data_IF_472233688201
#
_entry.id   IF_472233688201
#
_cell.length_a   1.000
_cell.length_b   1.000
_cell.length_c   1.000
_cell.angle_alpha   90.00
_cell.angle_beta   90.00
_cell.angle_gamma   90.00
#
_symmetry.space_group_name_H-M   'P 1'
#
loop_
_entity.id
_entity.type
_entity.pdbx_description
1 polymer ?
#
# COMPACT_ATOMS: atom_id res chain seq x y z
N UNK A 1 -28.30 8.82 20.81
CA UNK A 1 -30.21 9.78 19.32
C UNK A 1 -29.02 8.74 18.28
N UNK A 2 -29.53 8.50 17.69
CA UNK A 2 -29.37 7.11 16.30
C UNK A 2 -29.58 8.38 15.19
N UNK A 3 -28.99 8.11 14.00
CA UNK A 3 -28.73 8.85 12.85
C UNK A 3 -29.41 9.37 12.05
N UNK A 4 -30.09 10.39 12.44
CA UNK A 4 -31.17 11.36 11.56
C UNK A 4 -30.68 11.66 10.03
N UNK A 5 -30.89 10.88 9.00
CA UNK A 5 -30.44 10.50 7.78
C UNK A 5 -30.86 11.85 7.05
N UNK A 6 -30.51 13.52 7.84
CA UNK A 6 -30.68 14.29 7.25
C UNK A 6 -29.37 15.55 7.36
N UNK A 7 -28.23 14.80 8.38
CA UNK A 7 -27.59 15.56 8.32
C UNK A 7 -26.52 16.38 7.51
N UNK A 8 -25.73 17.01 7.51
CA UNK A 8 -24.43 17.93 6.19
C UNK A 8 -23.67 16.20 6.20
N UNK A 9 -23.43 16.36 5.03
CA UNK A 9 -22.20 15.57 4.69
C UNK A 9 -21.14 15.24 5.57
N UNK A 10 -20.50 16.88 6.54
CA UNK A 10 -19.31 16.90 6.88
C UNK A 10 -19.19 16.83 8.36
N UNK A 11 -20.47 16.53 9.02
CA UNK A 11 -20.83 16.52 10.47
C UNK A 11 -19.84 15.73 11.16
N UNK A 12 -18.56 16.02 11.88
CA UNK A 12 -18.12 15.56 12.84
C UNK A 12 -19.00 15.69 13.94
N UNK A 13 -18.42 14.37 14.81
CA UNK A 13 -19.74 14.24 16.24
C UNK A 13 -17.76 14.43 17.04
N UNK A 14 -18.10 15.70 17.62
CA UNK A 14 -16.90 16.24 18.95
C UNK A 14 -16.83 15.14 19.32
N UNK A 15 -17.27 14.53 20.06
CA UNK A 15 -17.62 13.39 21.42
C UNK A 15 -16.95 12.25 21.08
N UNK A 16 -16.88 11.90 20.03
CA UNK A 16 -16.28 10.46 19.04
C UNK A 16 -15.25 10.47 18.63
N UNK A 17 -14.93 11.74 17.92
CA UNK A 17 -14.11 11.72 16.93
C UNK A 17 -14.26 11.15 15.76
N UNK A 18 -15.33 10.56 15.58
CA UNK A 18 -15.37 9.88 14.27
C UNK A 18 -16.54 11.16 13.26
N UNK A 19 -16.10 10.78 11.97
CA UNK A 19 -16.41 11.23 10.61
C UNK A 19 -17.89 10.60 10.98
N UNK A 20 -19.24 11.28 9.82
CA UNK A 20 -20.57 10.33 9.77
C UNK A 20 -19.99 9.39 8.39
N UNK A 21 -20.60 8.09 8.92
CA UNK A 21 -20.60 6.33 8.15
C UNK A 21 -20.41 7.12 6.73
N UNK A 22 -21.99 7.95 6.43
CA UNK A 22 -21.32 8.49 4.75
C UNK A 22 -20.26 9.01 4.41
N UNK A 23 -19.55 10.28 4.81
CA UNK A 23 -18.12 10.33 4.68
C UNK A 23 -17.49 9.56 4.71
N UNK A 24 -17.26 8.77 5.81
CA UNK A 24 -16.25 7.66 5.77
C UNK A 24 -16.53 6.85 4.61
N UNK A 25 -17.96 6.20 4.06
CA UNK A 25 -17.89 5.00 2.77
C UNK A 25 -17.62 6.02 1.81
N UNK A 26 -17.52 7.21 1.32
CA UNK A 26 -17.16 7.99 -0.19
C UNK A 26 -15.84 8.07 0.00
N UNK A 27 -15.15 8.25 1.41
CA UNK A 27 -13.75 9.07 1.06
C UNK A 27 -12.68 7.94 1.78
N UNK A 28 -13.12 7.21 2.21
CA UNK A 28 -12.11 6.39 3.19
C UNK A 28 -12.34 4.71 2.39
N UNK A 29 -13.52 4.37 1.72
CA UNK A 29 -13.40 3.27 0.89
C UNK A 29 -13.96 3.50 -0.99
N UNK A 30 -15.10 4.33 -1.16
CA UNK A 30 -15.20 4.27 -2.69
C UNK A 30 -14.12 5.36 -3.22
N UNK A 31 -13.42 5.92 -2.80
CA UNK A 31 -12.88 6.80 -3.60
C UNK A 31 -11.43 6.05 -3.73
N UNK A 32 -10.60 5.11 -2.80
CA UNK A 32 -9.42 4.30 -2.86
C UNK A 32 -9.93 3.19 -4.07
N UNK A 33 -10.58 2.93 -3.97
CA UNK A 33 -11.41 1.77 -4.89
C UNK A 33 -11.73 1.73 -6.22
N UNK A 34 -12.27 3.14 -6.40
CA UNK A 34 -12.59 3.96 -7.72
C UNK A 34 -10.71 4.04 -8.47
N UNK A 35 -10.08 4.47 -7.72
CA UNK A 35 -8.91 4.85 -8.65
C UNK A 35 -7.98 3.20 -8.27
N UNK A 36 -7.99 2.29 -7.49
CA UNK A 36 -7.72 1.34 -7.70
C UNK A 36 -7.65 0.47 -8.85
N UNK A 37 -9.23 0.18 -9.06
CA UNK A 37 -9.71 -0.69 -10.31
C UNK A 37 -8.88 -0.42 -11.66
N UNK A 38 -9.37 0.77 -12.25
CA UNK A 38 -9.04 0.90 -13.24
C UNK A 38 -7.20 0.78 -13.07
N UNK A 39 -6.63 1.39 -12.24
CA UNK A 39 -5.17 1.03 -12.39
C UNK A 39 -4.28 -0.30 -11.89
N UNK A 40 -5.43 -1.14 -11.43
CA UNK A 40 -4.93 -2.56 -11.47
C UNK A 40 -5.31 -3.41 -13.06
N UNK A 41 -6.46 -2.83 -13.51
CA UNK A 41 -6.30 -2.98 -14.85
C UNK A 41 -5.56 -2.85 -15.95
N UNK A 42 -4.99 -1.17 -15.92
CA UNK A 42 -4.28 -1.12 -16.66
C UNK A 42 -2.79 -1.89 -16.70
N UNK A 43 -2.58 -1.78 -15.21
CA UNK A 43 -1.24 -2.78 -14.51
C UNK A 43 -1.61 -4.10 -15.19
N UNK A 44 -2.47 -4.96 -15.19
CA UNK A 44 -2.46 -6.20 -15.82
C UNK A 44 -2.36 -6.89 -17.18
N UNK A 45 -3.20 -5.84 -17.61
CA UNK A 45 -2.85 -5.43 -19.40
C UNK A 45 -1.43 -5.21 -19.72
N UNK A 46 -0.95 -4.44 -19.28
CA UNK A 46 0.18 -4.12 -19.25
C UNK A 46 1.92 -4.73 -19.06
N UNK A 47 1.02 -5.92 -18.20
CA UNK A 47 1.83 -6.84 -17.58
C UNK A 47 1.68 -8.10 -18.88
N UNK A 48 0.61 -8.07 -19.01
CA UNK A 48 -0.02 -9.22 -19.73
C UNK A 48 0.96 -9.54 -20.98
N UNK A 49 1.33 -8.56 -21.61
CA UNK A 49 2.35 -7.86 -22.24
C UNK A 49 3.90 -9.07 -22.48
N UNK A 50 4.43 -8.82 -20.93
CA UNK A 50 5.31 -9.30 -20.66
C UNK A 50 5.92 -10.99 -20.62
N UNK A 51 6.68 -11.46 -21.17
CA UNK A 51 6.75 -13.19 -20.81
C UNK A 51 6.88 -13.26 -19.21
N UNK A 52 6.48 -14.64 -19.27
CA UNK A 52 6.30 -14.85 -18.05
C UNK A 52 8.13 -15.72 -17.27
N UNK A 53 8.40 -15.03 -16.44
CA UNK A 53 9.39 -14.69 -16.00
C UNK A 53 9.98 -16.14 -15.09
N UNK A 54 8.53 -16.56 -14.36
CA UNK A 54 8.69 -17.32 -13.08
C UNK A 54 7.77 -18.28 -13.14
N UNK A 55 7.97 -19.47 -13.64
CA UNK A 55 7.60 -20.98 -13.89
C UNK A 55 7.27 -21.86 -12.74
N UNK A 56 6.74 -21.40 -12.00
CA UNK A 56 5.95 -21.89 -10.70
C UNK A 56 4.51 -22.58 -10.96
N UNK A 57 4.83 -24.55 -11.00
CA UNK A 57 3.67 -25.33 -10.92
C UNK A 57 2.81 -25.39 -9.89
N UNK A 58 1.33 -24.95 -10.32
CA UNK A 58 0.58 -24.93 -9.43
C UNK A 58 -0.02 -25.91 -8.93
N UNK A 59 0.44 -27.10 -9.28
CA UNK A 59 -0.01 -28.40 -9.39
C UNK A 59 0.54 -29.33 -7.65
N UNK A 60 1.50 -28.56 -7.21
CA UNK A 60 2.28 -29.25 -6.08
C UNK A 60 1.33 -29.21 -4.41
N UNK A 61 0.06 -28.53 -4.69
CA UNK A 61 -1.03 -28.44 -3.50
C UNK A 61 -1.22 -28.99 -2.91
N UNK A 62 -1.84 -30.04 -3.55
CA UNK A 62 -2.79 -31.36 -3.12
C UNK A 62 -1.95 -32.44 -2.82
N UNK A 63 -0.43 -32.40 -2.87
CA UNK A 63 0.36 -33.72 -2.67
C UNK A 63 1.00 -33.17 -1.16
N UNK A 64 1.56 -31.93 -1.14
CA UNK A 64 2.40 -31.66 0.18
C UNK A 64 1.33 -31.51 1.27
N UNK A 65 0.15 -31.12 1.30
CA UNK A 65 -0.69 -30.98 2.59
C UNK A 65 -1.64 -31.65 3.56
N UNK A 66 -1.54 -32.69 2.76
CA UNK A 66 -2.16 -33.75 3.07
C UNK A 66 -1.45 -35.43 3.63
N UNK A 67 0.58 -35.04 3.14
CA UNK A 67 1.02 -36.22 3.78
C UNK A 67 1.95 -35.61 4.69
N UNK A 68 2.02 -34.42 5.00
CA UNK A 68 3.24 -33.84 6.22
C UNK A 68 3.15 -32.54 6.18
N UNK A 69 2.42 -32.03 8.04
CA UNK A 69 2.32 -31.07 7.99
C UNK A 69 3.41 -30.38 8.18
N UNK A 70 4.18 -29.20 7.64
CA UNK A 70 5.20 -28.54 7.67
C UNK A 70 5.13 -27.62 9.29
N UNK A 71 6.27 -27.44 9.58
CA UNK A 71 6.16 -26.31 11.00
C UNK A 71 5.54 -25.10 10.46
N UNK A 72 5.10 -24.21 11.91
CA UNK A 72 4.23 -23.31 11.51
C UNK A 72 4.73 -21.88 10.68
N UNK A 73 6.32 -21.85 11.08
CA UNK A 73 7.15 -21.15 10.81
C UNK A 73 7.81 -21.44 8.76
N UNK A 74 7.42 -22.59 8.72
CA UNK A 74 7.73 -22.65 7.06
C UNK A 74 6.17 -22.58 6.14
N UNK A 75 4.89 -23.21 7.02
CA UNK A 75 3.78 -22.90 6.60
C UNK A 75 3.53 -21.64 5.95
N UNK A 76 3.48 -20.39 7.35
CA UNK A 76 3.86 -18.87 6.82
C UNK A 76 4.40 -18.25 5.74
N UNK A 77 5.81 -19.24 5.65
CA UNK A 77 6.95 -18.67 4.46
C UNK A 77 6.29 -19.33 3.00
N UNK A 78 4.97 -19.97 3.05
CA UNK A 78 4.84 -20.84 1.76
C UNK A 78 3.88 -19.41 0.83
N UNK A 79 4.49 -19.55 -0.56
CA UNK A 79 3.85 -18.62 -1.55
C UNK A 79 2.29 -18.80 -1.88
N UNK A 80 2.16 -20.02 -0.94
CA UNK A 80 0.09 -20.46 -1.48
C UNK A 80 -0.21 -19.79 -0.07
N UNK A 81 0.33 -19.99 1.44
CA UNK A 81 -0.65 -18.85 2.01
C UNK A 81 -0.68 -17.52 1.43
N UNK A 82 0.06 -16.70 0.93
CA UNK A 82 -0.58 -15.28 1.14
C UNK A 82 -1.52 -15.30 -0.30
N UNK A 83 -1.72 -16.36 -1.29
CA UNK A 83 -2.45 -16.45 -2.46
C UNK A 83 -4.09 -16.81 -1.42
N UNK A 84 -4.06 -17.65 -0.75
CA UNK A 84 -4.47 -18.38 0.08
C UNK A 84 -5.80 -16.98 1.08
N UNK A 85 -4.75 -15.95 1.82
CA UNK A 85 -5.60 -15.10 2.55
C UNK A 85 -5.49 -13.96 1.46
N UNK A 86 -5.78 -13.94 0.55
CA UNK A 86 -6.57 -13.07 -0.78
C UNK A 86 -7.84 -13.64 -0.70
N UNK A 87 -7.69 -14.62 -1.07
CA UNK A 87 -9.13 -15.71 -1.59
C UNK A 87 -9.93 -15.85 -0.46
N UNK A 88 -9.48 -15.96 1.00
CA UNK A 88 -10.14 -15.51 2.27
C UNK A 88 -10.55 -14.49 2.44
N UNK A 89 -9.67 -13.30 2.26
CA UNK A 89 -10.13 -11.80 2.03
C UNK A 89 -11.31 -11.84 1.23
N UNK A 90 -11.36 -12.02 0.04
CA UNK A 90 -12.37 -11.92 -0.94
C UNK A 90 -13.41 -12.77 -0.72
N UNK A 91 -13.38 -13.90 0.27
CA UNK A 91 -14.36 -14.59 0.91
C UNK A 91 -15.33 -13.86 2.18
N UNK A 92 -14.05 -12.60 2.81
CA UNK A 92 -15.02 -12.30 4.24
C UNK A 92 -15.49 -11.03 3.62
N UNK A 93 -15.05 -10.38 2.74
CA UNK A 93 -15.85 -9.01 1.48
C UNK A 93 -17.33 -9.23 1.36
N UNK A 94 -17.13 -11.07 0.65
CA UNK A 94 -18.88 -11.25 0.33
C UNK A 94 -19.32 -11.61 1.27
N UNK A 95 -19.15 -12.28 2.26
CA UNK A 95 -19.94 -12.28 3.55
C UNK A 95 -20.39 -10.80 3.99
N UNK A 96 -19.54 -10.29 4.43
CA UNK A 96 -19.97 -8.68 4.83
C UNK A 96 -20.69 -7.79 3.91
N UNK A 97 -20.59 -8.51 2.62
CA UNK A 97 -21.77 -7.30 1.53
C UNK A 97 -22.87 -8.44 2.12
N UNK A 98 -23.16 -9.99 2.00
CA UNK A 98 -24.19 -10.34 2.24
C UNK A 98 -25.14 -10.34 3.66
N UNK A 99 -24.56 -9.84 4.67
CA UNK A 99 -24.76 -9.19 5.94
C UNK A 99 -25.36 -8.04 5.55
N UNK A 100 -24.44 -6.79 5.03
CA UNK A 100 -25.51 -5.63 4.26
C UNK A 100 -26.63 -5.91 3.92
N UNK A 101 -26.70 -6.99 3.03
CA UNK A 101 -27.96 -6.99 2.11
C UNK A 101 -28.98 -7.70 2.73
N UNK A 102 -28.65 -8.40 3.95
CA UNK A 102 -29.85 -9.15 4.19
C UNK A 102 -30.28 -8.56 5.49
N UNK A 103 -29.14 -8.31 6.10
CA UNK A 103 -29.28 -7.30 7.52
C UNK A 103 -30.22 -5.96 6.98
N UNK A 104 -31.76 -5.84 7.25
CA UNK A 104 -32.38 -4.61 7.43
C UNK A 104 -31.83 -3.81 8.20
N UNK A 105 -31.12 -3.00 7.96
CA UNK A 105 -29.88 -2.29 8.66
C UNK A 105 -31.01 -0.88 7.55
N UNK A 106 -31.04 0.63 8.36
CA UNK A 106 -31.48 1.48 7.71
C UNK A 106 -29.86 1.90 6.93
N UNK A 107 -29.27 1.48 6.99
CA UNK A 107 -27.76 2.25 5.74
C UNK A 107 -28.05 2.27 4.46
N UNK A 108 -27.69 3.77 4.25
CA UNK A 108 -27.74 4.30 2.92
C UNK A 108 -27.79 3.47 2.13
N UNK A 109 -28.23 3.82 0.87
CA UNK A 109 -27.65 2.84 -0.54
C UNK A 109 -25.76 3.11 -0.69
N UNK A 110 -25.36 3.90 -0.18
CA UNK A 110 -23.87 4.54 -0.18
C UNK A 110 -22.94 3.09 0.68
N UNK A 111 -23.54 2.76 1.66
CA UNK A 111 -22.32 1.39 2.17
C UNK A 111 -23.08 0.50 1.69
N UNK A 112 -24.00 0.23 0.60
CA UNK A 112 -24.44 -1.24 -0.04
C UNK A 112 -23.28 -0.87 -1.33
N UNK A 113 -23.05 0.27 -1.49
CA UNK A 113 -22.31 0.52 -2.86
C UNK A 113 -20.99 0.76 -2.23
N UNK A 114 -20.36 0.83 -1.30
CA UNK A 114 -19.18 0.83 -0.63
C UNK A 114 -18.52 -0.52 -0.69
N UNK A 115 -19.54 -1.98 -0.33
CA UNK A 115 -19.26 -3.44 0.19
C UNK A 115 -19.11 -3.55 -1.51
N UNK A 116 -19.83 -3.26 -2.44
CA UNK A 116 -19.56 -4.36 -3.84
C UNK A 116 -18.33 -3.46 -4.66
N UNK A 117 -17.82 -2.05 -3.97
CA UNK A 117 -16.63 -1.55 -4.86
C UNK A 117 -15.35 -2.61 -4.20
N UNK A 118 -15.49 -3.01 -2.48
CA UNK A 118 -14.60 -3.29 -2.11
C UNK A 118 -14.15 -5.04 -2.25
N UNK A 119 -15.63 -5.69 -2.43
CA UNK A 119 -15.52 -6.60 -3.02
C UNK A 119 -15.19 -7.04 -4.30
N UNK A 120 -15.47 -5.51 -4.77
CA UNK A 120 -15.00 -6.03 -6.45
C UNK A 120 -13.26 -5.71 -6.85
N UNK A 121 -13.09 -4.52 -5.54
CA UNK A 121 -11.53 -4.61 -5.75
C UNK A 121 -10.81 -5.79 -5.18
N UNK A 122 -11.20 -6.64 -4.45
CA UNK A 122 -10.79 -7.95 -3.85
C UNK A 122 -10.69 -8.96 -5.22
N UNK A 123 -11.26 -8.78 -5.97
CA UNK A 123 -11.32 -9.70 -7.31
C UNK A 123 -10.25 -9.18 -7.81
N UNK A 124 -9.94 -7.81 -8.14
CA UNK A 124 -8.96 -7.14 -8.83
C UNK A 124 -7.34 -8.02 -8.10
N UNK A 125 -7.74 -7.90 -6.74
CA UNK A 125 -6.52 -8.04 -6.06
C UNK A 125 -6.19 -9.60 -6.50
N UNK A 126 -6.93 -10.44 -6.53
CA UNK A 126 -6.34 -11.85 -6.69
C UNK A 126 -5.93 -11.41 -7.92
N UNK A 127 -6.54 -10.90 -9.06
CA UNK A 127 -6.14 -10.72 -10.37
C UNK A 127 -4.65 -10.17 -10.69
N UNK A 128 -4.37 -9.51 -9.85
CA UNK A 128 -2.97 -8.57 -9.92
C UNK A 128 -2.12 -9.57 -9.46
N UNK A 129 -2.03 -10.18 -8.20
CA UNK A 129 -1.38 -10.99 -7.66
C UNK A 129 -0.92 -12.08 -8.27
N UNK A 130 -1.80 -12.46 -9.51
CA UNK A 130 -1.35 -14.28 -10.00
C UNK A 130 -0.62 -13.41 -10.86
N UNK A 131 -1.18 -12.33 -11.74
CA UNK A 131 -0.10 -11.25 -12.94
C UNK A 131 0.99 -11.08 -12.37
N UNK A 132 0.92 -10.15 -11.30
CA UNK A 132 2.10 -9.76 -10.55
C UNK A 132 3.29 -10.52 -9.98
N UNK A 133 2.62 -11.90 -9.99
CA UNK A 133 3.76 -13.31 -9.06
C UNK A 133 4.25 -13.82 -10.39
N UNK A 134 3.40 -14.56 -11.23
CA UNK A 134 3.85 -14.62 -12.80
C UNK A 134 4.97 -14.61 -12.96
N UNK A 135 4.83 -12.86 -13.51
CA UNK A 135 5.82 -11.93 -14.15
C UNK A 135 6.87 -11.01 -13.65
N UNK A 136 6.66 -10.77 -12.84
CA UNK A 136 7.40 -9.85 -12.17
C UNK A 136 7.89 -10.49 -10.89
N UNK A 137 9.48 -10.21 -10.67
CA UNK A 137 10.78 -10.41 -9.68
C UNK A 137 10.24 -9.52 -8.36
N UNK A 138 9.49 -8.37 -8.82
CA UNK A 138 9.55 -7.31 -7.94
C UNK A 138 7.92 -7.84 -6.85
N UNK A 139 8.12 -7.09 -5.76
CA UNK A 139 6.45 -6.81 -4.71
C UNK A 139 5.94 -5.67 -5.72
N UNK A 140 4.55 -5.79 -6.02
CA UNK A 140 3.50 -5.49 -6.20
C UNK A 140 3.64 -3.95 -5.62
N UNK A 141 4.11 -3.09 -6.25
CA UNK A 141 4.44 -1.64 -5.85
C UNK A 141 2.80 -0.92 -5.38
N UNK A 142 2.05 -1.34 -6.75
CA UNK A 142 0.74 -0.63 -6.29
C UNK A 142 -0.03 -1.71 -5.81
N UNK A 143 -0.36 -2.74 -5.63
CA UNK A 143 -0.91 -3.58 -5.13
C UNK A 143 -0.33 -3.42 -2.90
N UNK A 144 0.60 -2.94 -2.72
CA UNK A 144 1.64 -2.54 -1.40
C UNK A 144 0.97 -1.12 -1.01
N UNK A 145 1.17 -0.04 -2.06
CA UNK A 145 0.18 0.97 -1.87
C UNK A 145 -1.29 1.26 -1.23
N UNK A 146 -1.98 0.57 -2.38
CA UNK A 146 -3.37 0.61 -2.01
C UNK A 146 -3.46 -0.40 -0.45
N UNK A 147 -3.25 -1.07 -0.48
CA UNK A 147 -3.53 -2.12 1.10
C UNK A 147 -2.84 -1.33 2.05
N UNK A 148 -1.61 -0.65 2.08
CA UNK A 148 -1.30 0.46 2.99
C UNK A 148 -2.01 1.46 3.12
N UNK A 149 -2.52 2.33 2.34
CA UNK A 149 -3.13 3.52 2.48
C UNK A 149 -5.20 3.39 3.00
N UNK A 150 -5.49 1.97 2.14
CA UNK A 150 -6.85 1.55 2.50
C UNK A 150 -6.65 0.37 3.99
N UNK A 151 -5.84 0.21 4.85
CA UNK A 151 -5.71 -0.31 5.94
C UNK A 151 -5.67 1.01 6.85
N UNK A 152 -5.12 1.70 6.60
CA UNK A 152 -5.00 3.42 7.75
C UNK A 152 -6.59 3.43 7.51
N UNK A 153 -7.04 3.70 6.80
CA UNK A 153 -8.38 4.15 6.60
C UNK A 153 -9.81 3.02 7.27
N UNK A 154 -9.74 1.73 6.77
CA UNK A 154 -10.69 0.42 7.51
C UNK A 154 -9.48 0.71 8.66
N UNK A 155 -9.11 0.55 9.12
CA UNK A 155 -8.78 0.68 10.87
C UNK A 155 -9.63 1.82 11.61
N UNK A 156 -9.57 3.32 10.94
CA UNK A 156 -10.21 4.49 10.97
C UNK A 156 -11.80 4.01 11.11
N UNK A 157 -12.67 3.54 9.80
CA UNK A 157 -13.08 2.72 9.83
C UNK A 157 -14.40 1.48 11.01
N UNK A 158 -13.14 0.87 11.37
CA UNK A 158 -13.50 -0.45 12.13
C UNK A 158 -13.47 0.34 13.69
N UNK A 159 -12.73 1.00 14.05
CA UNK A 159 -13.04 2.08 15.54
C UNK A 159 -14.72 2.68 15.21
N UNK A 160 -15.20 3.25 14.17
CA UNK A 160 -16.43 3.79 14.35
C UNK A 160 -17.19 2.49 14.27
N UNK A 161 -17.24 1.59 13.66
CA UNK A 161 -18.33 0.69 13.92
C UNK A 161 -18.29 -0.23 15.06
N UNK A 162 -17.39 0.01 15.62
CA UNK A 162 -17.32 -0.83 16.96
C UNK A 162 -17.66 0.00 18.08
N UNK A 163 -17.52 1.41 18.16
CA UNK A 163 -18.02 2.18 19.29
C UNK A 163 -19.56 2.33 18.57
N UNK A 164 -20.34 2.46 17.19
CA UNK A 164 -21.79 2.53 17.04
C UNK A 164 -22.57 1.45 17.10
N UNK A 165 -21.86 0.22 17.49
CA UNK A 165 -22.58 -1.12 17.58
C UNK A 165 -23.26 -1.51 18.81
N UNK A 166 -24.50 -1.10 19.31
CA UNK A 166 -25.59 -1.44 19.83
C UNK A 166 -26.46 -2.32 19.83
N UNK A 167 -26.67 -2.89 18.48
CA UNK A 167 -27.03 -3.95 18.46
C UNK A 167 -27.12 -5.50 17.99
N UNK A 168 -27.08 -6.65 18.33
CA UNK A 168 -26.69 -8.07 18.49
C UNK A 168 -26.25 -8.01 17.23
N UNK A 169 -26.85 -7.59 16.08
CA UNK A 169 -26.45 -7.98 14.15
C UNK A 169 -25.45 -7.05 14.31
N UNK A 170 -25.30 -5.58 14.39
CA UNK A 170 -24.43 -5.17 14.32
C UNK A 170 -22.75 -5.25 14.63
N UNK A 171 -23.24 -6.04 16.21
CA UNK A 171 -21.95 -6.62 16.34
C UNK A 171 -21.19 -7.84 15.84
N UNK A 172 -22.17 -8.44 15.04
CA UNK A 172 -21.68 -9.19 14.02
C UNK A 172 -20.93 -9.02 12.96
N UNK A 173 -21.73 -7.82 11.91
CA UNK A 173 -21.17 -7.35 10.95
C UNK A 173 -19.39 -6.10 11.90
N UNK A 174 -19.78 -5.84 12.93
CA UNK A 174 -18.12 -5.15 13.21
C UNK A 174 -16.97 -6.27 13.45
N UNK A 175 -17.66 -7.11 14.20
CA UNK A 175 -16.48 -8.30 14.70
C UNK A 175 -16.27 -8.71 13.02
N UNK A 176 -17.33 -9.49 11.73
CA UNK A 176 -16.39 -9.88 10.59
C UNK A 176 -15.50 -9.21 10.42
N UNK A 177 -15.83 -7.53 10.24
CA UNK A 177 -14.88 -6.42 9.71
C UNK A 177 -13.85 -6.03 10.40
N UNK A 178 -13.89 -6.45 11.70
CA UNK A 178 -12.72 -6.15 12.34
C UNK A 178 -11.44 -7.22 11.95
N UNK A 179 -12.28 -8.70 11.66
CA UNK A 179 -11.50 -9.66 11.13
C UNK A 179 -10.69 -9.57 9.69
N UNK A 180 -11.90 -8.86 8.43
CA UNK A 180 -11.60 -8.57 7.56
C UNK A 180 -10.22 -7.74 7.33
N UNK A 181 -10.46 -6.38 8.42
CA UNK A 181 -8.98 -6.07 8.68
C UNK A 181 -7.47 -6.48 8.99
N UNK A 182 -7.97 -7.70 10.16
CA UNK A 182 -6.77 -8.07 10.66
C UNK A 182 -6.32 -8.85 9.56
N UNK A 183 -6.83 -9.47 8.59
CA UNK A 183 -6.51 -10.19 7.59
C UNK A 183 -5.90 -10.13 6.51
N UNK A 184 -6.46 -8.40 5.93
CA UNK A 184 -5.64 -7.68 5.50
C UNK A 184 -4.36 -7.20 6.15
N UNK A 185 -4.27 -7.15 7.20
CA UNK A 185 -2.89 -6.42 7.74
C UNK A 185 -1.97 -7.70 7.81
N UNK A 186 -2.40 -9.29 7.76
CA UNK A 186 -1.76 -10.40 7.68
C UNK A 186 -1.42 -10.41 6.35
N UNK A 187 -1.68 -9.80 5.09
CA UNK A 187 -1.58 -9.88 3.63
C UNK A 187 -0.53 -8.91 3.41
N UNK A 188 -0.68 -7.56 3.63
CA UNK A 188 0.12 -6.95 3.88
C UNK A 188 1.74 -7.26 4.11
N UNK A 189 2.02 -7.74 5.50
CA UNK A 189 2.83 -8.27 6.35
C UNK A 189 3.61 -9.58 5.49
N UNK A 190 2.64 -10.25 4.78
CA UNK A 190 2.76 -11.29 4.07
C UNK A 190 4.17 -11.37 2.80
N UNK A 191 3.14 -9.92 2.38
CA UNK A 191 3.46 -9.75 0.83
C UNK A 191 4.94 -9.10 0.94
N UNK A 192 4.83 -7.86 2.26
CA UNK A 192 6.47 -7.55 2.38
C UNK A 192 7.26 -8.28 2.74
N UNK A 193 7.25 -9.11 3.56
CA UNK A 193 8.84 -10.14 3.93
C UNK A 193 8.32 -11.53 2.80
N UNK A 194 8.02 -11.88 2.26
CA UNK A 194 7.86 -13.05 1.39
C UNK A 194 8.72 -12.53 0.15
N UNK A 195 8.62 -12.18 -0.15
CA UNK A 195 9.17 -11.11 -1.65
C UNK A 195 11.00 -10.60 -1.07
N UNK A 196 11.02 -10.31 -0.70
CA UNK A 196 12.47 -10.23 0.01
C UNK A 196 13.37 -11.46 0.67
N UNK A 197 12.95 -12.51 0.72
CA UNK A 197 13.72 -13.43 1.62
C UNK A 197 13.26 -14.95 0.06
N UNK A 198 12.64 -14.83 -0.90
CA UNK A 198 12.65 -16.15 -1.67
C UNK A 198 13.18 -15.78 -2.80
N UNK A 199 14.06 -14.19 -3.57
CA UNK A 199 14.51 -14.02 -4.23
C UNK A 199 15.83 -14.29 -4.41
N UNK A 200 16.08 -15.92 -4.72
CA UNK A 200 17.56 -16.40 -4.99
C UNK A 200 17.70 -15.65 -6.40
N UNK A 201 18.29 -14.48 -6.61
CA UNK A 201 19.20 -14.09 -7.52
C UNK A 201 20.24 -13.41 -7.38
N UNK A 202 20.75 -13.46 -9.02
CA UNK A 202 22.59 -13.87 -8.61
C UNK A 202 22.85 -12.43 -8.47
N UNK A 203 23.21 -12.40 -6.79
CA UNK A 203 23.56 -11.11 -5.83
C UNK A 203 24.85 -10.52 -6.68
N UNK A 204 25.30 -11.05 -7.77
CA UNK A 204 26.69 -10.18 -8.73
C UNK A 204 26.07 -9.49 -9.95
N UNK A 205 24.69 -10.07 -10.32
CA UNK A 205 24.39 -9.29 -11.49
C UNK A 205 23.74 -8.01 -11.69
N UNK A 206 22.94 -7.79 -10.39
CA UNK A 206 21.64 -6.99 -9.76
C UNK A 206 21.46 -6.86 -8.54
N UNK A 207 20.98 -5.42 -8.39
CA UNK A 207 21.06 -4.78 -7.04
C UNK A 207 19.76 -5.07 -6.41
N UNK A 208 20.24 -5.49 -4.90
CA UNK A 208 18.71 -5.62 -3.86
C UNK A 208 17.85 -4.71 -4.03
N UNK A 209 18.42 -3.21 -4.64
CA UNK A 209 17.21 -2.55 -4.74
C UNK A 209 16.05 -2.40 -5.72
N UNK A 210 16.23 -2.94 -6.75
CA UNK A 210 15.31 -3.67 -8.31
C UNK A 210 14.44 -4.73 -7.20
N UNK A 211 14.63 -5.47 -6.33
CA UNK A 211 13.72 -6.38 -5.86
C UNK A 211 13.21 -6.04 -4.59
N UNK A 212 13.65 -4.84 -3.77
CA UNK A 212 13.04 -4.71 -3.07
C UNK A 212 11.40 -3.81 -3.01
N UNK A 213 10.42 -4.24 -1.85
CA UNK A 213 9.10 -3.77 -2.39
C UNK A 213 9.55 -1.94 -1.08
N UNK A 214 8.18 -1.70 -1.56
CA UNK A 214 8.10 0.00 -0.93
C UNK A 214 8.63 0.05 0.10
N UNK A 215 8.17 -0.81 1.34
CA UNK A 215 8.77 -0.39 2.54
C UNK A 215 9.73 -1.04 2.70
N UNK A 216 11.08 -1.75 2.19
CA UNK A 216 12.33 -2.08 2.31
C UNK A 216 12.81 -0.82 1.23
N UNK A 217 11.93 -0.19 0.26
CA UNK A 217 12.79 0.73 -0.33
C UNK A 217 12.90 2.12 0.57
N UNK A 218 12.18 2.29 0.99
CA UNK A 218 11.14 3.98 1.70
C UNK A 218 12.30 3.94 3.48
N UNK A 219 12.55 2.83 4.16
CA UNK A 219 12.88 2.78 5.29
C UNK A 219 14.69 2.55 4.83
N UNK A 220 14.98 2.33 3.80
CA UNK A 220 16.20 1.78 3.35
C UNK A 220 17.04 0.46 4.25
N UNK A 221 15.79 -0.46 4.39
CA UNK A 221 15.82 -2.04 5.33
C UNK A 221 16.70 -2.76 4.31
N UNK A 222 16.84 -2.91 2.76
CA UNK A 222 17.81 -3.73 2.23
C UNK A 222 19.24 -3.31 2.30
N UNK A 223 19.82 -2.19 2.82
CA UNK A 223 21.12 -1.42 3.07
C UNK A 223 21.64 -2.05 4.43
N UNK A 224 20.84 -2.15 5.73
CA UNK A 224 20.91 -3.34 6.97
C UNK A 224 22.00 -4.47 6.37
N UNK A 225 22.08 -5.11 5.12
CA UNK A 225 22.58 -6.73 4.93
C UNK A 225 24.03 -5.78 4.43
N UNK A 226 24.35 -4.57 3.94
CA UNK A 226 25.63 -4.18 3.54
C UNK A 226 25.68 -3.29 4.83
N UNK A 227 25.72 -2.91 5.32
CA UNK A 227 25.80 -2.27 6.84
C UNK A 227 26.76 -3.33 7.90
N UNK A 228 25.77 -4.43 7.60
CA UNK A 228 26.09 -5.81 8.66
C UNK A 228 27.77 -6.25 7.77
N UNK A 229 27.86 -6.42 6.57
CA UNK A 229 28.82 -6.62 5.77
C UNK A 229 29.69 -6.28 6.14
N UNK A 230 29.80 -4.69 5.87
CA UNK A 230 30.94 -3.50 6.25
C UNK A 230 31.58 -3.39 7.68
N UNK A 231 30.33 -3.94 8.60
CA UNK A 231 30.34 -4.15 9.84
C UNK A 231 31.48 -5.08 9.78
N UNK A 232 31.77 -6.20 9.51
CA UNK A 232 32.58 -7.60 9.91
C UNK A 232 33.72 -7.50 8.70
N UNK A 233 34.13 -6.96 7.75
CA UNK A 233 35.06 -6.96 6.45
C UNK A 233 35.01 -5.38 6.11
N UNK A 234 35.91 -5.02 5.62
CA UNK A 234 36.19 -3.66 5.02
C UNK A 234 36.01 -3.97 3.61
N UNK A 235 34.90 -2.73 2.74
CA UNK A 235 34.31 -3.39 1.11
C UNK A 235 35.25 -3.19 0.63
N UNK A 236 35.61 -3.73 -0.30
CA UNK A 236 36.07 -4.48 -1.44
C UNK A 236 35.19 -3.82 -2.85
N UNK A 237 35.85 -3.13 -3.63
CA UNK A 237 34.76 -3.14 -5.05
C UNK A 237 33.82 -4.05 -5.55
N UNK A 238 34.34 -5.35 -5.44
CA UNK A 238 33.96 -6.91 -5.49
C UNK A 238 32.95 -6.99 -5.16
N UNK A 239 32.17 -6.59 -3.28
CA UNK A 239 31.85 -6.84 -2.52
C UNK A 239 30.57 -5.87 -2.26
N UNK A 240 30.64 -4.48 -3.17
CA UNK A 240 29.96 -4.06 -3.73
C UNK A 240 28.46 -4.15 -3.98
N UNK A 241 27.26 -3.57 -4.31
CA UNK A 241 26.36 -4.30 -4.74
C UNK A 241 26.36 -3.24 -6.38
N UNK A 242 25.81 -3.87 -7.66
CA UNK A 242 25.96 -3.32 -8.86
C UNK A 242 25.21 -2.51 -9.18
N UNK A 243 25.42 -1.42 -9.80
CA UNK A 243 24.24 0.03 -10.10
C UNK A 243 23.26 -0.97 -10.66
N UNK A 244 22.02 -0.09 -10.46
CA UNK A 244 20.75 -0.34 -10.54
C UNK A 244 20.51 -0.58 -12.27
N UNK A 245 20.00 -1.20 -13.14
CA UNK A 245 20.43 -1.06 -14.16
C UNK A 245 19.42 -0.34 -14.90
N UNK A 246 18.30 0.78 -14.33
CA UNK A 246 17.70 1.62 -14.79
C UNK A 246 18.67 3.38 -14.55
N UNK A 247 19.72 3.19 -14.04
CA UNK A 247 20.76 4.19 -14.33
C UNK A 247 22.13 3.33 -14.80
N UNK A 248 22.65 2.29 -15.29
CA UNK A 248 23.26 2.30 -16.15
C UNK A 248 23.61 3.18 -17.38
N UNK A 249 24.59 3.92 -17.61
CA UNK A 249 25.08 4.63 -18.50
C UNK A 249 25.44 4.27 -19.76
N UNK A 250 25.06 2.97 -20.35
CA UNK A 250 25.13 2.80 -21.48
C UNK A 250 23.56 3.01 -22.16
N UNK A 251 22.80 2.28 -21.63
CA UNK A 251 21.00 2.24 -21.66
C UNK A 251 21.00 3.87 -21.60
N UNK A 252 21.11 4.44 -20.99
CA UNK A 252 20.92 5.74 -20.75
C UNK A 252 21.26 6.67 -22.01
N UNK A 253 22.39 6.12 -22.16
CA UNK A 253 23.24 7.22 -23.22
C UNK A 253 22.33 6.87 -24.71
N UNK A 254 22.10 5.27 -24.91
CA UNK A 254 20.95 4.80 -26.20
C UNK A 254 20.16 5.41 -26.23
N UNK A 255 19.47 5.44 -25.01
CA UNK A 255 17.66 6.06 -25.05
C UNK A 255 17.90 7.78 -25.42
N UNK A 256 19.00 8.42 -24.88
CA UNK A 256 19.25 10.03 -25.38
C UNK A 256 19.73 10.17 -26.56
N UNK A 257 20.55 9.06 -27.07
CA UNK A 257 21.31 9.17 -28.60
C UNK A 257 19.69 8.96 -29.37
N UNK A 258 18.75 8.11 -29.02
CA UNK A 258 17.58 7.63 -29.99
C UNK A 258 16.87 9.04 -30.05
N UNK A 259 16.76 9.78 -28.96
CA UNK A 259 15.38 11.09 -28.87
C UNK A 259 16.55 12.15 -29.30
N UNK A 260 17.96 12.09 -29.88
CA UNK A 260 18.67 13.19 -29.87
C UNK A 260 18.49 12.85 -32.02
N UNK A 261 17.57 13.45 -32.20
CA UNK A 261 17.13 14.16 -33.69
C UNK A 261 18.27 14.97 -34.53
N UNK A 262 19.39 14.09 -35.04
CA UNK A 262 21.10 15.58 -34.98
C UNK A 262 20.67 16.01 -36.87
N UNK A 263 19.07 15.88 -37.24
CA UNK A 263 18.37 15.71 -38.34
C UNK A 263 17.62 17.68 -38.45
N UNK A 264 17.59 18.26 -36.97
CA UNK A 264 17.43 19.53 -37.01
C UNK A 264 18.89 19.77 -36.29
N UNK A 265 19.44 20.71 -37.62
CA UNK A 265 20.65 21.48 -37.01
C UNK A 265 20.24 22.57 -37.78
N UNK A 266 20.86 23.44 -36.31
CA UNK A 266 20.99 25.22 -36.08
C UNK A 266 19.64 25.71 -35.91
N UNK A 267 19.28 25.78 -34.84
CA UNK A 267 18.20 27.27 -34.42
C UNK A 267 17.47 27.14 -33.11
N UNK A 268 17.98 26.23 -32.49
CA UNK A 268 16.93 25.97 -30.98
C UNK A 268 17.99 25.90 -30.36
N UNK A 269 17.70 27.07 -29.20
CA UNK A 269 18.94 27.75 -28.16
C UNK A 269 19.11 26.72 -26.90
N UNK A 270 17.52 25.51 -26.74
CA UNK A 270 17.12 25.00 -26.08
C UNK A 270 16.97 23.48 -26.12
N UNK A 271 17.29 23.23 -27.49
CA UNK A 271 17.31 21.95 -28.22
C UNK A 271 17.84 20.47 -27.35
N UNK A 272 18.56 20.45 -26.67
CA UNK A 272 19.51 19.90 -25.90
C UNK A 272 19.23 19.78 -24.53
N UNK A 273 18.53 20.77 -24.00
CA UNK A 273 17.64 21.02 -23.00
C UNK A 273 16.25 20.10 -22.88
N UNK A 274 15.46 20.35 -23.79
CA UNK A 274 14.01 19.90 -24.37
C UNK A 274 14.75 18.35 -24.70
N UNK A 275 15.78 17.51 -24.95
CA UNK A 275 15.88 16.16 -25.25
C UNK A 275 15.50 15.62 -23.86
N UNK A 276 16.95 15.97 -22.88
CA UNK A 276 17.69 15.84 -21.64
C UNK A 276 16.19 15.70 -21.02
N UNK A 277 15.04 16.46 -20.87
CA UNK A 277 14.16 16.71 -20.36
C UNK A 277 13.28 15.82 -20.34
N UNK A 278 13.17 15.43 -21.44
CA UNK A 278 12.06 14.44 -22.32
C UNK A 278 12.98 12.90 -21.97
N UNK A 279 13.89 13.07 -21.79
CA UNK A 279 14.59 11.40 -21.37
C UNK A 279 14.50 11.36 -19.81
N UNK A 280 14.88 12.47 -18.97
CA UNK A 280 14.90 12.14 -17.57
C UNK A 280 13.40 12.41 -17.06
N UNK A 281 12.53 13.12 -17.72
CA UNK A 281 11.28 13.23 -17.21
C UNK A 281 10.88 12.83 -16.01
N UNK A 282 10.55 10.82 -16.37
CA UNK A 282 10.27 10.42 -15.01
C UNK A 282 10.93 10.19 -14.05
N UNK A 283 12.46 10.20 -13.91
CA UNK A 283 12.98 10.74 -12.82
C UNK A 283 13.10 11.73 -12.14
N UNK A 284 12.70 13.18 -13.01
CA UNK A 284 12.80 14.05 -12.44
C UNK A 284 11.30 14.42 -12.11
N UNK A 285 10.05 13.94 -12.20
CA UNK A 285 8.84 14.24 -11.66
C UNK A 285 8.67 13.23 -10.27
N UNK A 286 9.54 12.08 -10.62
CA UNK A 286 9.39 10.88 -8.88
C UNK A 286 9.47 11.69 -7.77
N UNK A 287 10.54 12.60 -7.57
CA UNK A 287 10.85 13.31 -6.30
C UNK A 287 9.94 14.34 -5.80
N UNK A 288 8.63 14.29 -6.68
CA UNK A 288 7.41 15.90 -6.51
C UNK A 288 6.59 15.39 -5.76
N UNK A 289 5.83 14.08 -5.81
CA UNK A 289 4.61 13.37 -4.75
C UNK A 289 5.36 13.09 -3.55
N UNK A 290 6.71 12.45 -2.61
CA UNK A 290 6.74 12.87 -2.04
C UNK A 290 7.25 13.98 -1.13
N UNK A 291 7.73 15.13 -1.83
CA UNK A 291 7.59 15.95 -1.74
C UNK A 291 6.29 16.90 -1.17
N UNK A 292 5.69 17.08 -1.67
CA UNK A 292 4.35 17.27 -1.90
C UNK A 292 3.56 17.08 -0.71
N UNK A 293 3.73 15.08 -0.19
CA UNK A 293 3.50 15.05 0.81
C UNK A 293 4.11 15.44 2.47
N UNK A 294 5.75 15.57 2.29
CA UNK A 294 6.15 16.29 3.69
C UNK A 294 5.98 16.93 3.58
N UNK A 295 5.05 18.59 2.59
CA UNK A 295 4.76 19.94 3.15
C UNK A 295 3.41 19.41 3.18
N UNK A 296 2.54 18.86 3.29
CA UNK A 296 1.29 18.25 3.73
C UNK A 296 1.89 17.61 5.14
N UNK A 297 2.60 16.86 5.84
CA UNK A 297 3.03 16.74 7.03
C UNK A 297 3.30 17.66 7.77
N UNK A 298 4.37 18.71 7.13
CA UNK A 298 4.77 19.69 8.05
C UNK A 298 3.46 20.50 8.19
N UNK A 299 2.37 20.73 7.60
CA UNK A 299 1.28 22.00 7.65
C UNK A 299 0.37 20.70 9.09
N UNK A 300 0.09 19.81 8.63
CA UNK A 300 0.28 18.96 9.95
C UNK A 300 0.54 19.06 11.32
N UNK A 301 1.43 19.44 11.37
CA UNK A 301 2.76 19.52 12.81
C UNK A 301 2.00 20.51 13.46
N UNK A 302 1.70 21.87 13.39
CA UNK A 302 1.17 22.88 14.02
C UNK A 302 0.37 22.85 14.42
N UNK A 303 -0.81 21.68 13.36
CA UNK A 303 -2.06 22.20 14.11
C UNK A 303 -2.42 20.99 14.57
N UNK A 304 -1.83 20.12 14.94
CA UNK A 304 -1.29 19.03 15.91
C UNK A 304 -1.05 19.14 17.55
N UNK A 305 -0.02 20.41 17.14
CA UNK A 305 0.66 21.17 18.70
C UNK A 305 -0.50 21.60 19.00
N UNK A 306 -1.09 22.11 18.40
CA UNK A 306 -2.25 23.58 18.62
C UNK A 306 -3.53 22.35 19.11
N UNK A 307 -3.97 20.88 18.49
CA UNK A 307 -4.31 20.45 19.10
C UNK A 307 -4.52 19.68 20.35
N UNK A 308 -3.28 19.12 20.73
CA UNK A 308 -2.66 18.62 21.65
C UNK A 308 -2.43 19.48 22.89
N UNK A 309 -2.36 20.91 22.82
CA UNK A 309 -2.30 21.76 23.95
C UNK A 309 -3.71 21.86 24.29
N UNK A 310 -4.76 22.31 23.39
CA UNK A 310 -5.87 22.87 23.27
C UNK A 310 -6.82 21.43 24.56
N UNK A 311 -6.29 20.06 23.21
CA UNK A 311 -6.72 18.79 25.01
C UNK A 311 -6.50 18.99 26.20
N UNK A 312 -4.51 19.24 26.28
CA UNK A 312 -4.10 19.42 27.97
C UNK A 312 -5.05 20.31 28.43
N UNK A 313 -5.00 21.73 28.04
CA UNK A 313 -5.68 22.69 28.71
C UNK A 313 -7.19 22.48 29.37
N UNK A 314 -7.76 21.04 29.17
CA UNK A 314 -8.99 20.98 29.52
C UNK A 314 -9.03 20.42 31.09
N UNK A 315 -9.88 21.04 31.47
CA UNK A 315 -9.97 20.10 33.17
C UNK A 315 -10.51 18.70 33.11
N UNK A 316 -11.14 18.34 32.41
CA UNK A 316 -11.52 16.66 32.30
C UNK A 316 -11.36 16.43 30.51
N UNK A 317 -9.94 16.13 30.49
CA UNK A 317 -9.75 15.75 28.99
C UNK A 317 -10.65 14.05 28.76
N UNK A 318 -11.47 14.13 27.52
CA UNK A 318 -11.67 12.71 27.09
C UNK A 318 -10.61 11.81 26.72
N UNK A 319 -10.31 10.54 27.43
CA UNK A 319 -9.46 9.72 26.86
C UNK A 319 -9.61 9.35 25.59
N UNK A 320 -11.19 9.15 24.88
CA UNK A 320 -10.98 8.75 23.32
C UNK A 320 -9.96 9.91 22.24
N UNK A 321 -10.16 11.30 22.68
CA UNK A 321 -9.56 12.18 21.86
C UNK A 321 -7.99 12.05 22.34
N UNK A 322 -7.57 11.69 23.18
CA UNK A 322 -5.96 11.44 23.32
C UNK A 322 -5.33 10.58 22.75
N UNK A 323 -5.76 8.83 22.71
CA UNK A 323 -5.31 8.27 22.01
C UNK A 323 -5.87 8.37 20.36
N UNK A 324 -6.52 9.49 19.94
CA UNK A 324 -6.84 9.80 18.80
C UNK A 324 -5.51 10.73 18.16
N UNK A 325 -4.78 11.43 19.12
CA UNK A 325 -4.03 12.24 19.02
C UNK A 325 -2.47 11.42 19.13
N UNK A 326 -2.47 10.33 19.55
CA UNK A 326 -1.40 9.65 19.80
C UNK A 326 -1.19 8.85 18.39
N UNK A 327 -2.33 8.14 18.12
CA UNK A 327 -2.19 8.03 16.77
C UNK A 327 -1.78 8.66 15.77
N UNK A 328 -2.60 10.30 15.81
CA UNK A 328 -1.89 11.17 14.86
C UNK A 328 -0.90 11.84 14.66
N UNK A 329 -0.08 11.53 16.00
CA UNK A 329 1.43 11.64 16.07
C UNK A 329 1.91 10.96 15.36
N UNK A 330 1.87 9.95 15.26
CA UNK A 330 2.63 8.64 14.82
C UNK A 330 2.50 8.44 13.18
N UNK A 331 1.24 9.14 12.78
CA UNK A 331 1.29 9.00 11.76
C UNK A 331 1.92 10.63 10.84
N UNK A 332 1.82 11.14 11.71
CA UNK A 332 2.73 12.48 11.07
C UNK A 332 4.14 12.32 11.18
N UNK A 333 4.55 12.10 12.23
CA UNK A 333 6.45 11.76 12.49
C UNK A 333 6.95 10.97 11.47
N UNK A 334 6.36 9.69 11.55
CA UNK A 334 6.58 9.13 10.34
C UNK A 334 6.44 9.01 9.06
N UNK A 335 5.56 9.72 8.71
CA UNK A 335 4.69 10.33 7.54
C UNK A 335 5.85 11.13 6.63
N UNK A 336 6.79 11.87 7.45
CA UNK A 336 7.86 12.72 7.78
C UNK A 336 8.86 11.80 7.19
N UNK A 337 9.24 11.29 8.11
CA UNK A 337 10.68 10.59 8.11
C UNK A 337 10.58 9.87 6.92
N UNK A 338 9.48 8.93 6.16
CA UNK A 338 8.84 8.13 4.79
C UNK A 338 9.34 9.28 3.91
N UNK A 339 8.63 10.40 4.01
CA UNK A 339 8.37 11.49 2.80
C UNK A 339 10.43 12.10 2.61
N UNK A 340 10.49 11.92 3.59
CA UNK A 340 11.99 12.50 3.66
C UNK A 340 13.09 11.60 3.05
N UNK A 341 12.82 10.08 3.22
CA UNK A 341 13.44 9.25 2.81
C UNK A 341 13.44 9.00 1.29
N UNK A 342 11.90 9.42 0.63
CA UNK A 342 11.81 9.27 -1.01
C UNK A 342 12.16 9.95 -1.37
N UNK A 343 12.27 11.59 -0.85
CA UNK A 343 12.57 12.69 -1.50
C UNK A 343 14.04 12.84 -2.10
N UNK A 344 14.89 12.85 -0.72
CA UNK A 344 16.18 12.70 -1.21
C UNK A 344 16.85 11.11 -1.50
#
# INVERSE_FOLDING_TARGET
MPFDGKGNLLHLNPEQFDFNLQFESLFFSILPSVLFIPSSLWRTLAQIRKPVVVNAPVFHLIKTVCLDPPPFRQFLRSEHCYKGAIVIYAGLELALLILTAVGSFHMSRMVIASSVLQLVSALFMITVSVVDHSRSPRPSMLLNSYLSLTLLLDIARARTLFLSSDHSSEIIYSSVFSASVGLKTGILVLEACQKARWVIWNAKEHSPEETSGIFSLGVFFWLNKLFLAGYRQAFTIDTLYPLDSSFDAQALHAQFAKRLDYTKPEGDQFGLLKVLIRTLWVQLLLPIPPRAALIAFYICQPLFIESLITYLSRSEPDPNVGYGLIGAAIFIYSGIAISYALYW
#
